data_IF_993069049637
#
_entry.id   IF_993069049637
#
_cell.length_a   1.000
_cell.length_b   1.000
_cell.length_c   1.000
_cell.angle_alpha   90.00
_cell.angle_beta   90.00
_cell.angle_gamma   90.00
#
_symmetry.space_group_name_H-M   'P 1'
#
loop_
_entity.id
_entity.type
_entity.pdbx_description
1 polymer ?
#
# COMPACT_ATOMS: atom_id res chain seq x y z
N UNK A 1 7.42 -8.10 9.11
CA UNK A 1 7.08 -6.72 8.31
C UNK A 1 6.02 -6.40 8.88
N UNK A 2 5.01 -7.22 8.22
CA UNK A 2 3.55 -7.38 8.47
C UNK A 2 3.06 -6.48 10.32
N UNK A 3 3.71 -7.22 11.09
CA UNK A 3 3.65 -6.54 12.67
C UNK A 3 4.07 -5.01 12.50
N UNK A 4 5.04 -4.68 12.21
CA UNK A 4 5.48 -3.61 11.92
C UNK A 4 4.47 -2.39 11.38
N UNK A 5 3.55 -2.70 10.39
CA UNK A 5 2.57 -2.31 9.44
C UNK A 5 1.43 -2.36 10.63
N UNK A 6 1.31 -3.23 11.75
CA UNK A 6 0.06 -3.25 12.01
C UNK A 6 0.56 -2.06 13.16
N UNK A 7 1.66 -2.11 14.08
CA UNK A 7 2.11 -1.24 15.26
C UNK A 7 1.60 0.20 14.40
N UNK A 8 2.35 0.24 13.72
CA UNK A 8 1.76 1.45 12.74
C UNK A 8 0.20 1.96 12.92
N UNK A 9 -0.40 0.91 12.06
CA UNK A 9 -2.00 1.25 11.90
C UNK A 9 -2.47 1.55 13.38
N UNK A 10 -2.59 0.18 14.00
CA UNK A 10 -3.13 -0.13 15.04
C UNK A 10 -3.45 1.12 15.79
N UNK A 11 -2.63 1.75 16.43
CA UNK A 11 -2.71 3.26 17.16
C UNK A 11 -3.27 4.39 16.74
N UNK A 12 -3.77 4.26 15.20
CA UNK A 12 -4.09 5.13 14.50
C UNK A 12 -5.33 5.13 13.59
N UNK A 13 -5.85 4.04 14.01
CA UNK A 13 -7.17 3.34 13.11
C UNK A 13 -8.23 3.93 13.39
N UNK A 14 -8.87 4.61 12.29
CA UNK A 14 -9.93 5.47 12.73
C UNK A 14 -9.69 6.49 13.31
N UNK A 15 -8.22 7.18 13.74
CA UNK A 15 -8.26 8.45 14.37
C UNK A 15 -8.11 10.04 13.60
N UNK A 16 -9.49 10.81 14.17
CA UNK A 16 -9.76 11.48 13.68
C UNK A 16 -8.63 12.78 14.34
N UNK A 17 -7.20 12.74 14.23
CA UNK A 17 -6.08 13.43 14.65
C UNK A 17 -6.01 15.24 13.98
N UNK A 18 -6.47 16.07 14.74
CA UNK A 18 -6.80 17.17 14.12
C UNK A 18 -5.05 17.22 13.75
N UNK A 19 -3.63 17.04 14.50
CA UNK A 19 -2.67 16.68 14.15
C UNK A 19 -2.28 16.39 12.84
N UNK A 20 -2.80 15.26 12.24
CA UNK A 20 -2.70 14.56 11.10
C UNK A 20 -3.55 14.83 9.97
N UNK A 21 -4.50 15.86 10.15
CA UNK A 21 -5.28 16.27 8.68
C UNK A 21 -4.27 17.01 7.33
N UNK A 22 -3.08 17.27 8.26
CA UNK A 22 -2.26 18.34 7.38
C UNK A 22 -1.35 17.03 6.11
N UNK A 23 -1.15 16.06 7.17
CA UNK A 23 -1.02 14.53 6.09
C UNK A 23 -1.95 14.30 5.08
N UNK A 24 -3.10 14.08 5.61
CA UNK A 24 -3.86 13.89 4.15
C UNK A 24 -4.10 14.69 2.71
N UNK A 25 -3.60 14.19 1.88
CA UNK A 25 -3.57 14.07 0.18
C UNK A 25 -4.87 14.72 0.34
N UNK A 26 -4.85 16.28 -0.52
CA UNK A 26 -5.92 16.93 -0.88
C UNK A 26 -6.24 15.79 -2.37
N UNK A 27 -7.85 16.74 -2.57
CA UNK A 27 -7.79 16.35 -3.78
C UNK A 27 -7.22 17.30 -5.49
N UNK A 28 -6.60 17.61 -5.11
CA UNK A 28 -5.97 18.75 -6.50
C UNK A 28 -4.33 17.87 -6.45
N UNK A 29 -4.20 17.01 -5.23
CA UNK A 29 -3.10 16.47 -5.74
C UNK A 29 -3.47 14.94 -5.87
N UNK A 30 -4.66 14.54 -5.78
CA UNK A 30 -5.05 12.79 -6.27
C UNK A 30 -4.82 13.30 -7.90
N UNK A 31 -6.03 14.52 -8.08
CA UNK A 31 -6.32 14.53 -9.85
C UNK A 31 -4.91 14.89 -10.64
N UNK A 32 -3.76 15.58 -9.43
CA UNK A 32 -2.63 15.44 -10.46
C UNK A 32 -2.23 14.43 -11.06
N UNK A 33 -2.06 13.17 -9.82
CA UNK A 33 -1.63 12.23 -9.65
C UNK A 33 -2.34 11.72 -10.85
N UNK A 34 -3.77 11.63 -11.00
CA UNK A 34 -4.05 10.96 -12.55
C UNK A 34 -3.40 11.11 -13.90
N UNK A 35 -3.50 12.46 -13.84
CA UNK A 35 -3.18 13.21 -14.86
C UNK A 35 -1.85 13.05 -15.13
N UNK A 36 -0.91 12.74 -14.43
CA UNK A 36 0.74 12.36 -14.12
C UNK A 36 0.55 11.03 -14.36
N UNK A 37 -0.24 9.54 -14.15
CA UNK A 37 0.01 8.11 -14.73
C UNK A 37 -0.72 8.49 -15.82
N UNK A 38 -1.86 9.11 -16.51
CA UNK A 38 -2.14 8.84 -18.24
C UNK A 38 -1.09 9.29 -19.01
N UNK A 39 -0.20 10.42 -18.70
CA UNK A 39 1.03 11.12 -19.59
C UNK A 39 2.09 9.94 -19.21
N UNK A 40 2.31 9.64 -18.12
CA UNK A 40 3.80 8.56 -18.36
C UNK A 40 3.06 6.62 -18.21
N UNK A 41 2.36 6.59 -18.57
CA UNK A 41 2.08 5.08 -18.83
C UNK A 41 2.03 5.06 -20.45
N UNK A 42 2.39 5.68 -21.57
CA UNK A 42 3.04 5.52 -22.78
C UNK A 42 4.66 5.35 -22.73
N UNK A 43 5.19 6.20 -21.97
CA UNK A 43 6.43 6.05 -21.78
C UNK A 43 7.33 4.97 -21.16
N UNK A 44 6.12 4.62 -19.65
CA UNK A 44 6.49 2.86 -19.38
C UNK A 44 6.52 2.22 -19.91
N UNK A 45 5.48 1.92 -20.93
CA UNK A 45 5.14 0.84 -21.83
C UNK A 45 6.25 0.57 -22.84
N UNK A 46 6.88 1.66 -23.35
CA UNK A 46 7.41 1.91 -23.94
C UNK A 46 9.28 1.45 -23.29
N UNK A 47 9.68 1.68 -22.66
CA UNK A 47 10.62 1.00 -21.49
C UNK A 47 10.44 -0.08 -20.94
N UNK A 48 9.41 -0.65 -20.86
CA UNK A 48 8.64 -2.03 -20.43
C UNK A 48 8.89 -3.02 -21.47
N UNK A 49 8.96 -2.64 -22.74
CA UNK A 49 8.81 -3.29 -24.24
C UNK A 49 9.14 -4.70 -23.80
N UNK A 50 9.02 -5.87 -24.16
CA UNK A 50 9.62 -7.06 -24.49
C UNK A 50 9.01 -7.85 -22.85
N UNK A 51 8.96 -6.84 -21.77
CA UNK A 51 8.84 -7.40 -20.31
C UNK A 51 8.12 -7.83 -19.82
N UNK A 52 6.54 -7.51 -20.45
CA UNK A 52 5.31 -7.32 -19.53
C UNK A 52 4.51 -8.31 -20.41
N UNK A 53 3.88 -9.70 -19.60
CA UNK A 53 2.94 -10.11 -20.44
C UNK A 53 1.69 -9.00 -20.93
N UNK A 54 1.41 -10.05 -22.35
CA UNK A 54 0.78 -9.53 -23.16
C UNK A 54 -1.08 -8.99 -22.37
N UNK A 55 -1.61 -10.11 -21.25
CA UNK A 55 -1.97 -9.76 -20.40
C UNK A 55 -1.78 -8.88 -19.76
N UNK A 56 -0.85 -8.01 -19.23
CA UNK A 56 -0.47 -6.90 -18.73
C UNK A 56 -0.89 -5.07 -18.94
N UNK A 57 -0.85 -5.46 -20.18
CA UNK A 57 -1.11 -4.11 -20.88
C UNK A 57 -1.99 -3.32 -20.59
N UNK A 58 -3.55 -4.54 -21.56
CA UNK A 58 -4.73 -3.96 -21.01
C UNK A 58 -5.50 -3.24 -19.63
N UNK A 59 -4.67 -4.04 -18.93
CA UNK A 59 -4.59 -3.95 -17.41
C UNK A 59 -4.44 -2.52 -16.80
N UNK A 60 -3.26 -2.08 -17.33
CA UNK A 60 -2.69 -0.94 -17.39
C UNK A 60 -3.31 -0.04 -17.71
N UNK A 61 -3.84 0.13 -19.11
CA UNK A 61 -4.31 1.05 -19.88
C UNK A 61 -6.09 1.32 -19.01
N UNK A 62 -6.61 -0.29 -18.62
CA UNK A 62 -7.86 0.49 -17.97
C UNK A 62 -7.72 0.56 -16.54
N UNK A 63 -6.25 0.69 -15.55
CA UNK A 63 -6.18 0.96 -14.51
C UNK A 63 -5.75 2.66 -14.15
N UNK A 64 -5.51 3.07 -15.54
CA UNK A 64 -5.19 4.40 -15.94
C UNK A 64 -6.57 5.63 -16.22
N UNK A 65 -7.38 4.71 -17.05
CA UNK A 65 -8.84 5.54 -17.30
C UNK A 65 -9.67 5.44 -16.12
N UNK A 66 -9.29 4.57 -15.05
CA UNK A 66 -10.02 4.57 -14.27
C UNK A 66 -9.59 5.04 -12.66
N UNK A 67 -7.60 5.78 -12.90
CA UNK A 67 -7.40 6.49 -11.86
C UNK A 67 -7.91 7.40 -10.95
N UNK A 68 -8.47 8.38 -11.61
CA UNK A 68 -9.22 9.45 -10.97
C UNK A 68 -10.15 8.72 -9.92
N UNK A 69 -10.72 8.30 -10.39
CA UNK A 69 -12.14 6.99 -9.45
C UNK A 69 -11.54 6.05 -8.65
N UNK A 70 -10.40 5.24 -8.29
CA UNK A 70 -9.64 5.02 -7.69
C UNK A 70 -8.73 5.95 -6.31
N UNK A 71 -8.26 6.65 -7.37
CA UNK A 71 -7.93 7.97 -5.64
C UNK A 71 -8.52 8.33 -4.97
N UNK A 72 -10.29 8.77 -5.82
CA UNK A 72 -10.98 9.61 -4.92
C UNK A 72 -12.23 8.60 -4.35
N UNK A 73 -11.80 6.98 -3.99
CA UNK A 73 -12.84 6.36 -3.78
C UNK A 73 -12.81 6.36 -1.75
N UNK A 74 -14.13 5.88 -1.34
CA UNK A 74 -13.81 5.69 0.25
C UNK A 74 -13.24 4.65 0.48
N UNK A 75 -12.66 5.09 1.71
CA UNK A 75 -11.62 4.18 2.40
C UNK A 75 -12.39 4.28 3.97
N UNK A 76 -12.76 2.74 4.29
CA UNK A 76 -13.52 2.30 5.11
C UNK A 76 -12.29 2.25 6.19
N UNK A 77 -10.73 1.77 6.34
CA UNK A 77 -10.21 1.70 7.04
C UNK A 77 -8.85 2.69 6.92
N UNK A 78 -9.35 4.15 7.62
CA UNK A 78 -7.88 5.26 7.14
C UNK A 78 -7.35 5.21 8.46
N UNK A 79 -6.27 5.39 8.21
CA UNK A 79 -5.06 5.04 9.89
C UNK A 79 -3.83 6.12 8.71
N UNK A 80 -2.97 6.29 9.98
CA UNK A 80 -1.17 6.80 9.82
C UNK A 80 -0.88 5.65 8.48
N UNK A 81 -0.39 5.52 7.23
CA UNK A 81 0.16 4.97 6.71
C UNK A 81 1.75 5.14 6.13
N UNK A 82 2.47 4.34 5.79
CA UNK A 82 3.78 4.87 5.50
C UNK A 82 4.17 5.40 3.97
N UNK A 83 3.34 4.71 2.97
CA UNK A 83 3.19 4.99 1.66
C UNK A 83 4.13 4.07 0.80
N UNK A 84 5.57 3.94 1.22
CA UNK A 84 6.54 3.24 0.66
C UNK A 84 7.22 2.33 1.48
N UNK A 85 6.29 1.41 2.20
CA UNK A 85 6.28 0.15 3.11
C UNK A 85 6.71 -0.97 2.22
N UNK A 86 8.27 -0.64 1.98
CA UNK A 86 9.04 -1.91 1.00
C UNK A 86 10.30 -2.46 1.83
N UNK A 87 10.77 -3.57 1.09
CA UNK A 87 12.48 -4.05 2.04
C UNK A 87 13.63 -3.19 2.28
N UNK A 88 13.35 -2.04 0.73
CA UNK A 88 14.82 -1.40 1.16
C UNK A 88 14.31 -0.12 1.92
N UNK A 89 13.21 0.05 2.65
CA UNK A 89 13.22 0.77 3.77
C UNK A 89 13.18 0.24 5.13
N UNK A 90 13.66 -1.23 4.73
CA UNK A 90 13.65 -1.70 6.12
C UNK A 90 15.39 -2.04 6.56
N UNK A 91 15.41 -1.80 8.07
CA UNK A 91 16.79 -2.05 8.36
C UNK A 91 16.64 -3.22 9.75
N UNK A 92 17.40 -4.30 8.94
CA UNK A 92 17.82 -5.76 9.91
C UNK A 92 18.35 -5.84 10.76
N UNK A 93 18.34 -5.66 12.42
CA UNK A 93 18.97 -5.94 13.45
C UNK A 93 19.93 -6.68 13.40
N UNK A 94 21.40 -6.59 13.25
CA UNK A 94 22.41 -7.52 13.71
C UNK A 94 23.03 -7.94 14.84
N UNK A 95 22.36 -7.95 16.05
CA UNK A 95 22.78 -7.76 16.79
C UNK A 95 21.01 -8.58 17.79
N UNK A 96 21.78 -8.91 19.13
CA UNK A 96 20.44 -9.52 20.20
C UNK A 96 19.76 -8.34 20.60
N UNK A 97 20.70 -7.22 20.73
CA UNK A 97 20.52 -6.18 21.50
C UNK A 97 19.23 -4.74 20.36
N UNK A 98 20.13 -5.08 19.39
CA UNK A 98 19.27 -4.36 18.36
C UNK A 98 17.65 -4.49 17.91
N UNK A 99 16.54 -3.73 17.72
CA UNK A 99 15.38 -4.00 16.85
C UNK A 99 15.36 -5.30 15.51
N UNK A 100 14.63 -6.50 15.98
CA UNK A 100 14.97 -6.98 14.72
C UNK A 100 14.36 -6.34 13.35
N UNK A 101 13.88 -5.48 13.62
CA UNK A 101 13.43 -5.16 12.50
C UNK A 101 12.76 -3.48 12.57
N UNK A 102 13.66 -2.11 12.04
CA UNK A 102 13.25 -1.01 12.19
C UNK A 102 12.92 -0.35 10.60
N UNK A 103 11.93 0.21 10.50
CA UNK A 103 10.96 0.88 9.36
C UNK A 103 12.05 2.59 9.31
N UNK A 104 13.03 2.64 7.91
CA UNK A 104 12.74 4.11 8.02
C UNK A 104 12.71 4.77 6.40
N UNK A 105 12.75 6.14 6.19
CA UNK A 105 12.35 6.78 4.82
C UNK A 105 10.73 7.27 5.48
N UNK A 106 10.11 7.43 6.19
CA UNK A 106 8.81 8.46 6.66
C UNK A 106 8.36 9.42 6.06
N UNK A 107 9.07 9.94 4.75
CA UNK A 107 8.55 11.27 3.75
C UNK A 107 7.92 11.26 3.05
N UNK A 108 7.26 9.74 2.85
CA UNK A 108 6.19 9.60 2.15
C UNK A 108 4.56 9.21 3.27
N UNK A 109 4.46 9.62 4.77
CA UNK A 109 3.88 9.50 5.61
C UNK A 109 2.82 10.11 5.20
N UNK A 110 1.64 9.27 4.96
CA UNK A 110 -0.15 9.83 4.74
C UNK A 110 -0.83 9.42 5.44
N UNK A 111 -2.24 9.92 5.35
CA UNK A 111 -3.59 9.12 5.99
C UNK A 111 -3.65 8.10 4.67
N UNK A 112 -4.30 7.22 4.77
CA UNK A 112 -4.96 6.27 3.33
C UNK A 112 -5.43 5.25 4.10
N UNK A 113 -5.74 4.29 3.13
CA UNK A 113 -6.06 2.52 3.53
C UNK A 113 -4.68 2.13 4.55
N UNK A 114 -5.34 2.11 5.90
CA UNK A 114 -4.52 1.28 6.78
C UNK A 114 -3.26 0.00 5.58
N UNK A 115 -4.55 -1.28 4.66
CA UNK A 115 -3.82 -2.21 4.45
C UNK A 115 -2.78 -2.00 3.43
N UNK A 116 -2.52 -0.86 2.79
CA UNK A 116 -1.80 -0.45 1.57
C UNK A 116 -0.06 -0.80 1.72
N UNK A 117 0.01 -0.33 2.98
CA UNK A 117 1.34 -0.65 3.17
C UNK A 117 1.77 -2.37 3.09
N UNK A 118 0.94 -3.12 3.86
CA UNK A 118 0.34 -4.76 3.84
C UNK A 118 0.60 -4.64 1.83
N UNK A 119 0.09 -4.65 1.43
CA UNK A 119 -0.55 -4.54 0.07
C UNK A 119 1.26 -4.46 -1.14
N UNK A 120 1.42 -3.22 -0.76
CA UNK A 120 2.77 -2.58 -1.25
C UNK A 120 3.92 -3.77 -0.97
N UNK A 121 3.94 -4.25 0.48
CA UNK A 121 5.04 -4.88 1.05
C UNK A 121 5.10 -6.16 0.13
N UNK A 122 3.95 -6.89 0.23
CA UNK A 122 3.38 -8.17 -0.67
C UNK A 122 3.89 -8.30 -1.78
N UNK A 123 3.60 -6.94 -2.73
CA UNK A 123 3.46 -6.76 -4.06
C UNK A 123 5.59 -6.62 -3.99
N UNK A 124 6.33 -5.68 -3.44
CA UNK A 124 7.63 -4.98 -3.54
C UNK A 124 8.35 -7.02 -3.09
N UNK A 125 8.43 -7.46 -1.77
CA UNK A 125 9.10 -8.32 -1.20
C UNK A 125 8.93 -9.70 -1.80
N UNK A 126 7.62 -10.54 -2.65
CA UNK A 126 7.25 -11.74 -2.66
C UNK A 126 7.06 -11.79 -4.39
N UNK A 127 7.34 -12.88 -4.79
CA UNK A 127 7.12 -13.22 -6.13
C UNK A 127 5.92 -13.96 -6.63
N UNK A 128 4.87 -12.99 -7.33
CA UNK A 128 3.55 -12.94 -7.47
C UNK A 128 3.22 -14.51 -7.62
N UNK A 129 3.84 -15.85 -8.06
CA UNK A 129 3.68 -17.50 -7.59
C UNK A 129 3.18 -16.88 -6.12
N UNK A 130 4.07 -17.28 -5.15
CA UNK A 130 4.88 -17.42 -3.51
C UNK A 130 3.72 -16.15 -3.20
N UNK A 131 3.17 -14.89 -3.67
CA UNK A 131 2.71 -14.14 -3.00
C UNK A 131 1.09 -14.82 -2.62
N UNK A 132 0.39 -15.25 -4.24
CA UNK A 132 -0.88 -15.95 -4.47
C UNK A 132 -0.84 -17.04 -2.65
N UNK A 133 0.13 -17.89 -2.36
CA UNK A 133 0.27 -18.62 -1.44
C UNK A 133 0.19 -18.13 -0.03
N UNK A 134 0.48 -17.33 0.20
CA UNK A 134 0.70 -16.40 1.32
C UNK A 134 -0.13 -15.37 2.00
N UNK A 135 -0.82 -14.84 0.78
CA UNK A 135 -1.59 -13.52 1.01
C UNK A 135 -2.18 -13.84 2.02
N UNK A 136 -3.47 -14.34 2.02
CA UNK A 136 -4.41 -14.41 3.50
C UNK A 136 -4.03 -15.12 4.53
N UNK A 137 -3.04 -15.58 4.84
CA UNK A 137 -2.34 -15.74 6.00
C UNK A 137 -1.75 -14.48 6.60
N UNK A 138 -0.79 -13.76 5.54
CA UNK A 138 -0.06 -12.52 6.09
C UNK A 138 -1.28 -11.40 6.41
N UNK A 139 -2.54 -11.55 5.72
CA UNK A 139 -3.62 -10.50 5.68
C UNK A 139 -4.52 -11.39 7.62
N UNK A 140 -4.73 -12.53 7.47
CA UNK A 140 -4.80 -13.34 8.79
C UNK A 140 -4.55 -12.67 10.12
N UNK A 141 -3.12 -12.54 9.61
CA UNK A 141 -2.01 -12.38 10.77
C UNK A 141 -1.74 -10.53 10.82
N UNK A 142 -2.07 -10.08 10.28
CA UNK A 142 -2.08 -8.55 10.31
C UNK A 142 -3.39 -8.20 11.07
N UNK A 143 -4.64 -9.04 10.54
CA UNK A 143 -6.16 -8.41 11.71
C UNK A 143 -5.88 -9.49 12.79
N UNK A 144 -5.35 -10.06 13.07
CA UNK A 144 -5.08 -10.50 14.73
C UNK A 144 -4.11 -9.89 15.65
N UNK A 145 -3.30 -9.14 14.92
CA UNK A 145 -2.43 -8.47 15.69
C UNK A 145 -2.76 -6.79 15.83
N UNK A 146 -3.69 -6.49 14.45
CA UNK A 146 -4.58 -5.16 15.00
C UNK A 146 -6.14 -5.30 16.01
N UNK A 147 -6.60 -6.83 15.83
CA UNK A 147 -7.40 -7.03 17.26
C UNK A 147 -6.64 -6.42 18.42
N UNK A 148 -5.43 -6.84 18.64
CA UNK A 148 -4.47 -6.92 19.66
C UNK A 148 -4.74 -5.19 20.14
N UNK A 149 -4.85 -4.41 19.28
CA UNK A 149 -5.24 -2.71 19.88
C UNK A 149 -6.45 -2.49 19.73
N UNK A 150 -7.88 -3.91 19.81
CA UNK A 150 -9.20 -3.14 19.76
C UNK A 150 -9.37 -2.66 18.67
N UNK A 151 -9.16 -2.98 17.12
CA UNK A 151 -9.35 -2.72 15.64
C UNK A 151 -10.10 -4.37 15.05
N UNK A 152 -11.61 -3.97 14.85
CA UNK A 152 -12.41 -5.20 14.26
C UNK A 152 -12.36 -4.48 12.87
N UNK A 153 -11.43 -5.89 12.29
CA UNK A 153 -11.21 -5.64 10.94
C UNK A 153 -11.77 -7.07 9.99
N UNK A 154 -13.30 -7.15 9.49
CA UNK A 154 -13.75 -8.17 8.98
C UNK A 154 -12.80 -8.90 7.44
N UNK A 155 -12.60 -10.19 7.56
CA UNK A 155 -12.28 -10.61 6.46
C UNK A 155 -12.24 -10.00 5.15
N UNK A 156 -13.71 -9.81 4.76
CA UNK A 156 -13.74 -9.40 3.32
C UNK A 156 -13.51 -7.87 3.23
N UNK A 157 -13.99 -7.33 4.79
CA UNK A 157 -13.49 -5.88 3.84
C UNK A 157 -11.72 -5.54 3.93
N UNK A 158 -11.03 -6.13 4.36
CA UNK A 158 -9.35 -6.42 4.71
C UNK A 158 -9.03 -6.82 3.27
N UNK A 159 -9.88 -8.05 2.71
CA UNK A 159 -9.72 -8.55 1.26
C UNK A 159 -9.97 -7.37 0.29
N UNK A 160 -10.81 -7.00 0.07
CA UNK A 160 -11.47 -6.29 -0.51
C UNK A 160 -10.56 -4.86 -0.90
N UNK A 161 -10.28 -4.23 0.41
CA UNK A 161 -9.36 -3.13 0.24
C UNK A 161 -7.79 -3.35 -0.16
N UNK A 162 -7.26 -4.48 0.22
CA UNK A 162 -6.17 -4.98 -0.23
C UNK A 162 -5.25 -5.00 -1.70
N UNK A 163 -6.88 -6.09 -2.00
CA UNK A 163 -7.17 -6.03 -3.43
C UNK A 163 -6.50 -4.84 -4.53
N UNK A 164 -7.66 -4.11 -4.15
CA UNK A 164 -7.72 -2.22 -4.77
C UNK A 164 -6.11 -1.40 -4.08
N UNK A 165 -5.91 -2.17 -2.93
CA UNK A 165 -4.40 -0.86 -2.40
C UNK A 165 -3.29 -1.83 -3.29
N UNK A 166 -3.50 -2.94 -3.83
CA UNK A 166 -2.27 -3.58 -4.73
C UNK A 166 -2.25 -2.89 -6.19
N UNK A 167 -3.19 -1.96 -6.31
CA UNK A 167 -2.83 -0.96 -7.77
C UNK A 167 -1.78 -0.10 -7.37
N UNK A 168 -1.29 0.36 -5.88
CA UNK A 168 -0.51 1.48 -5.36
C UNK A 168 0.62 1.02 -6.06
N UNK A 169 1.50 -0.05 -6.58
CA UNK A 169 2.77 -0.81 -6.93
C UNK A 169 2.47 -0.14 -8.29
N UNK A 170 1.43 0.16 -9.01
CA UNK A 170 1.21 0.40 -10.57
C UNK A 170 1.91 1.87 -10.68
N UNK A 171 1.37 2.96 -9.65
CA UNK A 171 1.49 4.72 -9.22
C UNK A 171 3.15 4.44 -8.54
N UNK A 172 3.66 3.84 -7.80
CA UNK A 172 4.94 3.39 -7.51
C UNK A 172 6.38 3.45 -8.21
N UNK A 173 5.62 3.15 -9.84
CA UNK A 173 6.46 2.60 -10.45
C UNK A 173 6.64 3.35 -11.95
N UNK A 174 5.66 4.35 -12.12
CA UNK A 174 5.65 5.06 -13.11
C UNK A 174 6.13 6.58 -12.85
#
# INVERSE_FOLDING_TARGET
AVEQAARLHGPTWGAEHDALQDLRGGDEGRTAIAGILEMFLPMCLDRLDGRLDDDTIPVLHRFVELASLWLHREIATEGLVHADFRPDNFLFGRTNDAPPLAVVDWQTLTIGASVSDVAYLLGAAIDPARRREVEHDQLATYRDLLAGYGVEYDTETCWDEYALASLHGIVAVS
#
